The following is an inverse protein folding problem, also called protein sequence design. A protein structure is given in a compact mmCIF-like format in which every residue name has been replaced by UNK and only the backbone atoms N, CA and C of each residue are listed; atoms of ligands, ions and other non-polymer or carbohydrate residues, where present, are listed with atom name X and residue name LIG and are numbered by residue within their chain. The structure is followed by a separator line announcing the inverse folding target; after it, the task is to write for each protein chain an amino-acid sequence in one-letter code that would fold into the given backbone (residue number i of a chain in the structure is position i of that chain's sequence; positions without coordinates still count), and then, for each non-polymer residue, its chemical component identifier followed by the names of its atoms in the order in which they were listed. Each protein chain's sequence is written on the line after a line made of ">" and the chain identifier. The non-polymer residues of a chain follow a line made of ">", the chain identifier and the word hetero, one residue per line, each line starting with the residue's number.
data_IF_171733299229
#
_entry.id   IF_171733299229
#
_cell.length_a   1.000
_cell.length_b   1.000
_cell.length_c   1.000
_cell.angle_alpha   90.00
_cell.angle_beta   90.00
_cell.angle_gamma   90.00
#
_symmetry.space_group_name_H-M   'P 1'
#
loop_
_entity.id
_entity.type
_entity.pdbx_description
1 polymer ?
#
# COMPACT_ATOMS: atom_id res chain seq x y z
N UNK A 1 1.03 -4.85 25.55
CA UNK A 1 -0.19 -5.22 24.22
C UNK A 1 -0.43 -6.81 24.73
N UNK A 2 -1.82 -6.94 24.58
CA UNK A 2 -2.86 -7.58 24.96
C UNK A 2 -3.32 -8.18 23.62
N UNK A 3 -3.62 -9.12 23.22
CA UNK A 3 -4.15 -9.86 21.92
C UNK A 3 -5.55 -10.58 22.67
N UNK A 4 -6.59 -9.16 22.52
CA UNK A 4 -8.34 -9.39 23.09
C UNK A 4 -9.07 -10.09 22.20
N UNK A 5 -9.60 -11.06 22.57
CA UNK A 5 -10.72 -12.27 22.52
C UNK A 5 -12.04 -11.23 22.64
N UNK A 6 -12.88 -10.62 22.00
CA UNK A 6 -14.14 -10.28 22.31
C UNK A 6 -14.70 -11.89 22.01
N UNK A 7 -15.28 -12.35 23.14
CA UNK A 7 -16.25 -13.37 23.47
C UNK A 7 -17.30 -13.38 22.03
N UNK A 8 -17.39 -13.83 21.21
CA UNK A 8 -17.98 -14.08 20.54
C UNK A 8 -18.86 -15.18 20.35
N UNK A 9 -20.36 -16.04 20.12
CA UNK A 9 -20.40 -17.22 19.95
C UNK A 9 -19.42 -17.98 19.38
N UNK A 10 -18.81 -18.66 19.06
CA UNK A 10 -18.54 -19.64 18.49
C UNK A 10 -18.87 -20.85 17.48
N UNK A 11 -20.18 -20.87 17.98
CA UNK A 11 -20.52 -22.20 17.95
C UNK A 11 -21.09 -22.10 16.45
N UNK A 12 -21.21 -21.42 15.27
CA UNK A 12 -21.48 -21.69 14.04
C UNK A 12 -20.54 -21.19 12.52
N UNK A 13 -19.46 -20.80 13.18
CA UNK A 13 -18.47 -20.61 12.16
C UNK A 13 -18.16 -21.97 11.44
N UNK A 14 -18.20 -21.90 9.85
CA UNK A 14 -17.63 -23.05 8.89
C UNK A 14 -16.53 -23.29 9.66
N UNK A 15 -15.44 -24.34 9.11
CA UNK A 15 -14.41 -24.97 9.96
C UNK A 15 -12.94 -24.02 8.87
N UNK A 16 -13.69 -24.01 7.77
CA UNK A 16 -12.60 -23.03 6.90
C UNK A 16 -12.21 -21.61 7.56
N UNK A 17 -13.67 -21.02 7.88
CA UNK A 17 -13.32 -19.66 9.13
C UNK A 17 -12.58 -19.25 9.98
N UNK A 18 -13.13 -20.69 10.82
CA UNK A 18 -12.00 -21.28 11.92
C UNK A 18 -10.68 -21.52 12.09
N UNK A 19 -10.20 -22.43 10.62
CA UNK A 19 -8.58 -22.44 10.28
C UNK A 19 -7.80 -21.36 10.03
N UNK A 20 -8.80 -20.02 9.43
CA UNK A 20 -8.38 -18.69 8.86
C UNK A 20 -8.31 -17.84 10.08
N UNK A 21 -8.86 -18.28 11.23
CA UNK A 21 -9.20 -17.37 12.32
C UNK A 21 -7.92 -17.72 13.17
N UNK A 22 -7.44 -18.99 12.77
CA UNK A 22 -6.42 -19.33 13.85
C UNK A 22 -5.08 -19.41 13.23
N UNK A 23 -5.33 -19.35 12.15
CA UNK A 23 -3.55 -18.64 11.12
C UNK A 23 -3.88 -16.90 12.07
N UNK A 24 -5.05 -16.32 12.06
CA UNK A 24 -4.70 -14.40 12.18
C UNK A 24 -4.61 -14.63 13.47
N UNK A 25 -4.98 -15.30 14.71
CA UNK A 25 -4.67 -15.39 15.89
C UNK A 25 -3.16 -15.50 16.25
N UNK A 26 -2.80 -16.59 15.06
CA UNK A 26 -1.14 -16.67 15.39
C UNK A 26 -0.18 -15.81 14.75
N UNK A 27 -0.95 -15.10 13.52
CA UNK A 27 0.01 -13.72 13.45
C UNK A 27 0.02 -12.63 14.08
N UNK A 28 -1.21 -12.16 14.77
CA UNK A 28 -1.46 -11.68 15.58
C UNK A 28 -0.57 -11.42 16.79
N UNK A 29 0.00 -12.42 17.49
CA UNK A 29 1.04 -13.14 18.39
C UNK A 29 2.08 -12.54 18.57
N UNK A 30 2.44 -13.25 16.90
CA UNK A 30 3.79 -13.14 16.22
C UNK A 30 4.32 -11.58 16.45
N UNK A 31 2.88 -10.59 15.81
CA UNK A 31 3.07 -8.99 15.83
C UNK A 31 3.66 -8.53 17.15
N UNK A 32 2.72 -9.30 17.90
CA UNK A 32 2.88 -8.60 19.85
C UNK A 32 4.29 -8.92 20.05
N UNK A 33 4.78 -10.00 20.00
CA UNK A 33 6.27 -10.11 20.61
C UNK A 33 7.28 -9.00 19.55
N UNK A 34 7.02 -8.99 18.23
CA UNK A 34 8.09 -8.47 17.44
C UNK A 34 8.04 -6.83 17.18
N UNK A 35 6.58 -6.47 17.62
CA UNK A 35 6.41 -5.09 17.47
C UNK A 35 5.71 -4.50 19.01
N UNK A 36 6.00 -5.46 19.84
CA UNK A 36 5.27 -4.97 21.28
C UNK A 36 6.62 -3.74 22.05
N UNK A 37 7.84 -4.04 21.31
CA UNK A 37 9.20 -2.81 22.12
C UNK A 37 8.62 -1.18 21.13
N UNK A 38 8.45 -1.18 19.80
CA UNK A 38 8.34 -0.42 19.20
C UNK A 38 7.40 0.58 19.30
N UNK A 39 6.19 0.48 20.55
CA UNK A 39 5.13 1.31 20.98
C UNK A 39 4.02 1.44 20.11
N UNK A 40 2.77 1.57 20.39
CA UNK A 40 1.16 2.10 20.29
C UNK A 40 0.94 1.65 18.99
N UNK A 41 1.48 0.35 18.29
CA UNK A 41 0.20 -0.19 17.48
C UNK A 41 -1.21 -1.27 17.73
N UNK A 42 -1.76 -0.86 17.16
CA UNK A 42 -3.15 -1.11 16.98
C UNK A 42 -3.24 -2.14 15.78
N UNK A 43 -3.76 -3.24 15.90
CA UNK A 43 -3.97 -4.48 15.06
C UNK A 43 -5.33 -5.56 14.51
N UNK A 44 -5.98 -5.06 13.56
CA UNK A 44 -6.99 -6.28 13.25
C UNK A 44 -7.08 -6.83 12.09
N UNK A 45 -7.83 -7.56 11.82
CA UNK A 45 -8.05 -8.61 10.45
C UNK A 45 -9.74 -8.14 10.34
N UNK A 46 -10.06 -7.27 8.99
CA UNK A 46 -10.98 -7.27 7.99
C UNK A 46 -11.37 -8.45 8.01
N UNK A 47 -12.79 -9.07 7.40
CA UNK A 47 -12.94 -9.85 6.00
C UNK A 47 -14.35 -9.81 5.34
N UNK A 48 -14.06 -10.00 3.84
CA UNK A 48 -15.80 -9.93 3.17
C UNK A 48 -16.71 -10.67 4.39
N UNK A 49 -17.87 -9.48 4.32
CA UNK A 49 -19.23 -9.86 4.88
C UNK A 49 -20.41 -9.72 3.93
N UNK A 50 -21.25 -8.83 4.03
CA UNK A 50 -22.16 -9.04 2.75
C UNK A 50 -21.88 -8.50 1.71
N UNK A 51 -22.30 -8.98 0.28
CA UNK A 51 -21.66 -8.84 -0.97
C UNK A 51 -21.07 -7.11 -1.14
N UNK A 52 -19.84 -6.79 -1.49
CA UNK A 52 -19.15 -5.44 -1.14
C UNK A 52 -19.53 -4.64 -0.21
N UNK A 53 -19.00 -5.50 0.90
CA UNK A 53 -18.54 -4.68 2.20
C UNK A 53 -17.60 -5.68 2.96
N UNK A 54 -16.64 -4.69 3.02
CA UNK A 54 -15.64 -5.17 4.58
C UNK A 54 -16.73 -5.41 5.35
N UNK A 55 -16.62 -6.15 6.65
CA UNK A 55 -17.39 -6.38 7.71
C UNK A 55 -16.11 -7.06 8.95
N UNK A 56 -15.90 -6.07 10.21
CA UNK A 56 -15.20 -6.34 11.02
C UNK A 56 -15.97 -7.99 11.55
N UNK A 57 -15.77 -8.90 11.05
CA UNK A 57 -16.23 -10.36 11.30
C UNK A 57 -15.49 -10.34 13.42
N UNK A 58 -16.20 -11.21 13.63
CA UNK A 58 -15.62 -11.19 15.12
C UNK A 58 -13.89 -11.54 15.17
N UNK A 59 -13.29 -11.08 14.68
CA UNK A 59 -11.78 -11.71 14.67
C UNK A 59 -10.77 -11.12 15.49
N UNK A 60 -10.05 -11.50 15.71
CA UNK A 60 -8.97 -11.44 16.57
C UNK A 60 -8.06 -10.38 16.33
N UNK A 61 -8.17 -9.39 17.81
CA UNK A 61 -6.91 -8.31 17.23
C UNK A 61 -5.93 -7.75 18.17
N UNK A 62 -5.13 -7.03 17.91
CA UNK A 62 -4.17 -6.72 19.16
C UNK A 62 -4.02 -5.11 19.51
N UNK A 63 -4.27 -4.63 20.78
CA UNK A 63 -4.36 -3.97 21.13
C UNK A 63 -3.72 -3.08 22.05
N UNK A 64 -2.77 -1.84 22.16
CA UNK A 64 -2.03 -1.51 23.43
C UNK A 64 -3.43 -1.09 24.71
N UNK A 65 -3.21 -2.02 26.14
CA UNK A 65 -3.87 -1.44 27.18
C UNK A 65 -4.08 -0.03 27.50
N UNK A 66 -5.71 0.21 27.32
CA UNK A 66 -5.53 1.38 27.99
C UNK A 66 -5.28 3.07 26.77
N UNK A 67 -5.22 2.30 25.78
CA UNK A 67 -5.16 3.21 24.41
C UNK A 67 -6.42 3.46 23.86
N UNK A 68 -6.29 4.78 23.55
CA UNK A 68 -7.55 5.66 22.43
C UNK A 68 -7.77 4.85 21.49
N UNK A 69 -6.80 3.71 20.73
CA UNK A 69 -6.79 2.88 19.85
C UNK A 69 -8.37 1.80 20.12
N UNK A 70 -8.40 1.41 20.96
CA UNK A 70 -9.57 1.06 21.69
C UNK A 70 -10.87 1.38 21.46
N UNK A 71 -11.14 2.86 21.64
CA UNK A 71 -12.07 3.62 21.64
C UNK A 71 -12.25 3.77 19.57
N UNK A 72 -11.33 3.63 18.96
CA UNK A 72 -10.93 3.97 17.44
C UNK A 72 -12.02 2.88 16.86
N UNK A 73 -11.07 1.51 17.35
CA UNK A 73 -11.90 0.21 16.97
C UNK A 73 -13.35 0.43 17.41
N UNK A 74 -13.74 0.61 18.43
CA UNK A 74 -15.45 0.49 18.82
C UNK A 74 -16.28 1.23 18.06
N UNK A 75 -15.72 2.33 17.27
CA UNK A 75 -16.27 3.59 15.98
C UNK A 75 -16.15 3.18 15.33
N UNK A 76 -15.53 2.82 14.92
CA UNK A 76 -15.18 1.99 13.38
C UNK A 76 -16.05 0.68 13.14
N UNK A 77 -15.93 0.42 14.02
CA UNK A 77 -16.83 -1.04 14.05
C UNK A 77 -18.44 -1.12 14.06
N UNK A 78 -18.85 -0.22 14.34
CA UNK A 78 -20.04 0.66 14.77
C UNK A 78 -20.95 0.87 12.89
N UNK A 79 -20.19 0.88 12.02
CA UNK A 79 -20.49 1.53 10.87
C UNK A 79 -20.52 0.63 9.36
N UNK A 80 -19.51 -0.23 9.60
CA UNK A 80 -19.24 -1.14 8.27
C UNK A 80 -18.44 -0.62 7.26
N UNK A 81 -18.00 -0.95 6.56
CA UNK A 81 -17.26 -0.47 5.62
C UNK A 81 -17.81 -0.11 3.83
N UNK A 82 -18.72 1.07 4.25
CA UNK A 82 -19.70 1.48 2.97
C UNK A 82 -19.16 2.01 2.39
N UNK A 83 -17.91 3.05 2.01
CA UNK A 83 -17.71 3.82 1.52
C UNK A 83 -16.30 3.28 0.97
N UNK A 84 -15.21 3.98 -0.40
CA UNK A 84 -14.21 3.52 -0.85
C UNK A 84 -13.34 4.01 0.29
N UNK A 85 -12.92 3.05 1.44
CA UNK A 85 -12.07 2.78 2.34
C UNK A 85 -10.85 2.56 2.02
N UNK A 86 -9.69 3.01 2.97
CA UNK A 86 -7.94 2.52 2.64
C UNK A 86 -7.61 1.18 2.58
N UNK A 87 -8.42 0.54 3.33
CA UNK A 87 -9.08 -1.14 3.05
C UNK A 87 -9.59 -1.88 2.28
N UNK A 88 -10.57 -1.17 1.47
CA UNK A 88 -11.22 -1.41 0.36
C UNK A 88 -10.10 -1.74 -0.78
N UNK A 89 -9.48 -0.07 -1.09
CA UNK A 89 -8.33 -0.06 -1.77
C UNK A 89 -7.50 -1.58 -1.85
N UNK A 90 -6.72 -1.51 -0.70
CA UNK A 90 -5.80 -2.45 -0.26
C UNK A 90 -6.55 -4.16 -0.61
N UNK A 91 -7.78 -3.57 -0.44
CA UNK A 91 -8.39 -5.30 -0.91
C UNK A 91 -8.38 -5.62 -2.18
N UNK A 92 -8.82 -4.43 -3.01
CA UNK A 92 -9.26 -4.50 -4.69
C UNK A 92 -7.71 -4.27 -5.27
N UNK A 93 -6.88 -3.67 -5.09
CA UNK A 93 -5.76 -3.70 -5.60
C UNK A 93 -4.47 -4.42 -5.32
N UNK A 94 -4.62 -5.46 -4.65
CA UNK A 94 -3.94 -6.30 -3.60
C UNK A 94 -2.51 -6.12 -3.61
N UNK A 95 -2.17 -4.26 -3.53
CA UNK A 95 -1.26 -4.11 -2.70
C UNK A 95 -1.17 -3.76 -1.33
N UNK A 96 -0.51 -3.48 -0.39
CA UNK A 96 -0.37 -2.41 0.70
C UNK A 96 -0.70 -1.39 0.00
N UNK A 97 -1.51 -0.76 1.34
CA UNK A 97 -1.40 0.78 1.44
C UNK A 97 -1.04 1.26 2.29
N UNK A 98 -0.57 2.65 2.49
CA UNK A 98 -0.08 3.48 3.62
C UNK A 98 -0.01 4.67 3.73
N UNK A 99 0.02 5.15 4.97
CA UNK A 99 -0.20 6.68 5.00
C UNK A 99 0.62 6.65 6.11
N UNK A 100 1.51 7.93 6.42
CA UNK A 100 2.25 8.11 7.67
C UNK A 100 1.53 9.33 8.60
N UNK A 101 0.55 10.09 8.29
CA UNK A 101 -0.36 10.59 8.79
C UNK A 101 -2.11 10.76 8.10
N UNK A 102 -2.81 9.62 9.04
CA UNK A 102 -4.34 9.99 8.14
C UNK A 102 -4.65 11.50 7.95
N UNK A 103 -4.26 12.18 8.19
CA UNK A 103 -4.68 13.39 7.73
C UNK A 103 -4.30 14.31 6.57
N UNK A 104 -3.86 13.53 6.43
CA UNK A 104 -3.14 13.79 4.58
C UNK A 104 -4.60 13.08 3.70
N UNK A 105 -5.20 12.43 3.98
CA UNK A 105 -6.61 11.53 3.10
C UNK A 105 -7.62 12.71 3.56
N UNK A 106 -8.62 12.57 2.62
CA UNK A 106 -9.57 13.52 2.47
C UNK A 106 -10.81 12.49 2.88
N UNK A 107 -11.95 13.06 4.18
CA UNK A 107 -13.04 12.28 4.28
C UNK A 107 -13.69 11.74 3.20
N UNK A 108 -13.97 11.84 2.28
CA UNK A 108 -14.00 10.82 0.76
C UNK A 108 -12.62 9.48 0.60
N UNK A 109 -11.75 9.85 0.85
CA UNK A 109 -10.90 8.94 0.86
C UNK A 109 -10.46 7.98 1.93
N UNK A 110 -10.86 8.21 3.14
CA UNK A 110 -10.95 7.37 4.53
C UNK A 110 -12.21 7.73 5.33
N UNK A 111 -12.98 6.88 5.36
CA UNK A 111 -14.62 7.05 5.97
C UNK A 111 -14.47 7.44 7.13
N UNK A 112 -13.30 6.93 8.20
CA UNK A 112 -13.39 6.96 9.68
C UNK A 112 -12.52 7.99 10.08
N UNK A 113 -12.06 8.63 8.90
CA UNK A 113 -10.69 9.90 8.90
C UNK A 113 -10.84 10.91 10.66
N UNK A 114 -12.74 11.29 10.58
CA UNK A 114 -12.63 12.07 11.99
C UNK A 114 -12.38 11.25 13.50
N UNK A 115 -13.17 10.23 12.90
CA UNK A 115 -12.80 9.26 14.18
C UNK A 115 -11.33 8.82 14.66
N UNK A 116 -10.91 8.19 13.38
CA UNK A 116 -9.06 8.33 13.47
C UNK A 116 -8.61 9.73 14.56
N UNK A 117 -8.68 10.56 13.85
CA UNK A 117 -8.17 11.56 14.36
C UNK A 117 -8.26 11.91 15.86
N UNK A 118 -9.80 12.30 15.78
CA UNK A 118 -10.24 12.29 17.15
C UNK A 118 -9.66 11.49 18.22
N UNK A 119 -9.34 9.88 18.07
CA UNK A 119 -8.89 8.60 18.81
C UNK A 119 -7.02 8.49 18.61
N UNK A 120 -6.97 9.71 17.83
CA UNK A 120 -5.21 10.02 17.91
C UNK A 120 -4.03 9.23 16.72
N UNK A 121 -4.84 8.96 16.37
CA UNK A 121 -4.80 7.71 15.09
C UNK A 121 -3.54 8.39 14.50
N UNK A 122 -2.40 8.12 13.82
CA UNK A 122 -1.29 9.25 12.64
C UNK A 122 -0.81 7.90 11.37
N UNK A 123 -0.22 7.17 11.98
CA UNK A 123 -0.26 6.18 10.80
C UNK A 123 -1.14 4.99 10.30
N UNK A 124 -1.30 4.84 9.37
CA UNK A 124 -1.92 3.70 9.10
C UNK A 124 -1.76 2.41 7.88
N UNK A 125 -1.51 0.97 8.25
CA UNK A 125 -1.48 0.70 6.53
C UNK A 125 -2.16 -0.40 6.59
N UNK A 126 -2.35 -0.84 5.05
CA UNK A 126 -3.55 -1.85 4.92
C UNK A 126 -3.03 -3.01 4.52
N UNK A 127 -3.06 -4.04 4.44
CA UNK A 127 -2.41 -5.35 3.99
C UNK A 127 -3.32 -6.24 3.06
N UNK A 128 -3.49 -6.35 1.72
CA UNK A 128 -4.06 -7.75 1.76
C UNK A 128 -3.70 -8.87 2.03
N UNK A 129 -4.22 -10.01 2.54
CA UNK A 129 -3.75 -11.00 3.43
C UNK A 129 -4.34 -12.16 2.63
N UNK A 130 -3.88 -13.36 1.85
CA UNK A 130 -3.97 -14.38 1.12
C UNK A 130 -3.84 -15.35 1.72
N UNK A 131 -4.36 -16.34 1.70
CA UNK A 131 -4.72 -17.98 2.44
C UNK A 131 -3.59 -18.73 1.93
N UNK A 132 -2.78 -19.55 1.94
CA UNK A 132 -1.65 -20.25 1.32
C UNK A 132 -2.46 -21.42 0.77
N UNK A 133 -3.55 -21.64 1.66
CA UNK A 133 -4.23 -22.90 1.36
C UNK A 133 -5.30 -23.09 0.49
N UNK A 134 -5.95 -21.80 0.21
CA UNK A 134 -7.23 -20.80 -0.84
C UNK A 134 -6.19 -19.67 -1.45
N UNK A 135 -5.40 -20.00 -2.30
CA UNK A 135 -5.25 -18.47 -2.87
C UNK A 135 -5.84 -17.49 -3.94
N UNK A 136 -6.86 -18.29 -3.91
CA UNK A 136 -7.98 -17.45 -4.69
C UNK A 136 -8.64 -16.77 -3.97
N UNK A 137 -9.32 -16.81 -2.59
CA UNK A 137 -9.69 -16.49 -1.52
C UNK A 137 -8.96 -15.20 -1.15
N UNK A 138 -9.34 -14.49 -1.05
CA UNK A 138 -8.67 -12.96 -1.22
C UNK A 138 -9.45 -12.02 -0.08
N UNK A 139 -10.15 -13.09 0.86
CA UNK A 139 -11.39 -12.12 1.73
C UNK A 139 -10.82 -11.62 2.79
N UNK A 140 -9.51 -11.17 3.32
CA UNK A 140 -8.90 -10.72 4.13
C UNK A 140 -8.25 -9.28 4.09
N UNK A 141 -8.11 -8.72 4.71
CA UNK A 141 -7.24 -7.52 5.32
C UNK A 141 -6.83 -7.27 6.37
N UNK A 142 -5.19 -6.94 6.71
CA UNK A 142 -5.05 -6.76 7.85
C UNK A 142 -4.78 -5.09 8.24
N UNK A 143 -5.22 -4.66 9.26
CA UNK A 143 -5.04 -3.20 9.61
C UNK A 143 -3.88 -3.39 10.26
N UNK A 144 -2.84 -2.21 10.58
CA UNK A 144 -1.87 -2.03 11.46
C UNK A 144 -2.06 0.04 11.58
N UNK A 145 -2.14 0.00 12.35
CA UNK A 145 -2.60 1.66 13.37
C UNK A 145 -1.39 1.52 14.22
N UNK A 146 -0.95 3.25 14.06
CA UNK A 146 0.45 3.51 15.27
C UNK A 146 -0.71 5.10 15.67
N UNK A 147 -0.11 5.80 16.51
CA UNK A 147 -0.25 6.94 17.01
C UNK A 147 0.50 7.72 17.01
N UNK A 148 1.82 7.39 15.92
CA UNK A 148 2.75 8.08 15.94
C UNK A 148 2.90 8.54 14.37
N UNK A 149 3.64 9.23 13.84
CA UNK A 149 3.67 9.72 12.36
C UNK A 149 4.77 9.17 12.22
N UNK A 150 5.50 8.35 11.43
CA UNK A 150 6.54 7.77 11.05
C UNK A 150 6.83 7.96 9.37
N UNK A 151 8.35 8.04 9.10
CA UNK A 151 8.43 8.55 7.80
C UNK A 151 8.12 7.16 6.78
N UNK A 152 8.24 5.96 7.03
CA UNK A 152 7.96 5.17 6.41
C UNK A 152 7.64 4.05 7.64
N UNK A 153 7.39 2.53 7.14
CA UNK A 153 6.80 0.95 7.59
C UNK A 153 7.58 0.11 7.11
N UNK A 154 8.72 -0.02 6.43
CA UNK A 154 9.97 -0.98 6.00
C UNK A 154 9.62 -2.07 7.11
N UNK A 155 10.06 -1.26 8.08
CA UNK A 155 10.13 -2.73 9.35
C UNK A 155 8.61 -3.24 9.73
N UNK A 156 7.42 -2.78 10.21
CA UNK A 156 6.65 -3.13 10.46
C UNK A 156 6.39 -3.95 8.74
N UNK A 157 6.50 -3.55 7.54
CA UNK A 157 5.89 -4.50 6.48
C UNK A 157 6.71 -5.67 6.39
N UNK A 158 8.20 -5.52 6.89
CA UNK A 158 8.98 -7.17 7.10
C UNK A 158 8.59 -8.05 8.18
N UNK A 159 8.15 -7.16 9.11
CA UNK A 159 7.64 -8.08 10.47
C UNK A 159 5.92 -8.38 10.38
N UNK A 160 5.23 -8.03 9.52
CA UNK A 160 3.89 -8.42 9.17
C UNK A 160 4.54 -9.45 8.34
N UNK A 161 5.28 -9.12 7.04
CA UNK A 161 5.60 -10.75 6.06
C UNK A 161 6.02 -11.62 6.46
N UNK A 162 7.07 -11.66 7.62
CA UNK A 162 7.14 -12.60 8.27
C UNK A 162 6.35 -13.22 9.25
N UNK A 163 5.21 -12.68 9.83
CA UNK A 163 4.46 -12.78 10.88
C UNK A 163 3.46 -13.86 9.84
N UNK A 164 2.66 -13.22 8.79
CA UNK A 164 2.14 -13.96 7.87
C UNK A 164 2.30 -15.83 7.38
N UNK A 165 3.89 -15.16 6.73
CA UNK A 165 4.50 -16.53 6.48
C UNK A 165 4.40 -17.50 7.79
N UNK A 166 4.92 -17.21 8.70
CA UNK A 166 4.98 -17.91 9.79
C UNK A 166 3.33 -18.84 10.22
N UNK A 167 2.66 -17.90 9.74
CA UNK A 167 0.81 -19.14 9.69
C UNK A 167 0.30 -18.80 8.73
N UNK A 168 1.06 -19.40 7.39
CA UNK A 168 0.67 -20.08 6.52
C UNK A 168 -0.30 -19.03 5.46
N UNK A 169 -0.04 -17.87 5.88
CA UNK A 169 -0.74 -16.53 5.16
C UNK A 169 0.02 -15.87 4.30
N UNK A 170 0.43 -14.92 3.24
CA UNK A 170 0.82 -13.88 2.66
C UNK A 170 0.42 -12.42 2.12
N UNK A 171 0.96 -11.83 1.94
CA UNK A 171 0.66 -10.46 1.68
C UNK A 171 1.89 -9.90 0.15
N UNK A 172 1.45 -9.17 -1.00
CA UNK A 172 2.13 -9.21 -1.93
C UNK A 172 2.56 -7.87 -1.32
N UNK A 173 4.05 -7.81 -1.35
CA UNK A 173 4.82 -6.77 -1.09
C UNK A 173 5.28 -6.30 -2.32
N UNK A 174 5.45 -5.04 -2.92
CA UNK A 174 6.61 -4.28 -4.27
C UNK A 174 7.79 -4.62 -3.45
N UNK A 175 8.34 -5.43 -3.89
CA UNK A 175 10.13 -6.19 -3.83
C UNK A 175 10.71 -5.56 -4.62
N UNK A 176 11.74 -4.75 -4.52
CA UNK A 176 13.01 -4.25 -5.25
C UNK A 176 13.65 -5.33 -6.13
N UNK A 177 13.77 -5.12 -6.95
CA UNK A 177 13.87 -6.08 -8.09
C UNK A 177 15.11 -6.40 -7.54
N UNK A 178 16.13 -7.89 -7.68
CA UNK A 178 17.40 -8.09 -7.96
C UNK A 178 17.58 -7.60 -9.37
N UNK A 179 18.21 -6.53 -9.17
CA UNK A 179 18.47 -5.84 -10.57
C UNK A 179 19.25 -6.76 -11.28
N UNK A 180 18.53 -7.68 -12.73
CA UNK A 180 19.06 -8.08 -13.85
C UNK A 180 19.15 -7.43 -15.34
N UNK A 181 19.97 -6.12 -14.67
CA UNK A 181 19.44 -5.19 -15.94
C UNK A 181 20.87 -5.62 -16.74
N UNK A 182 21.02 -5.86 -18.23
CA UNK A 182 22.35 -5.92 -18.81
C UNK A 182 22.86 -3.96 -18.71
N UNK A 183 24.07 -4.49 -19.76
CA UNK A 183 25.08 -3.49 -19.41
C UNK A 183 24.27 -2.53 -20.29
N UNK A 184 23.70 -2.45 -21.47
CA UNK A 184 23.21 -1.84 -22.45
C UNK A 184 21.75 -0.92 -21.53
N UNK A 185 21.01 -1.37 -20.76
CA UNK A 185 20.10 -0.96 -19.94
C UNK A 185 20.78 0.03 -18.56
N UNK A 186 21.33 -0.69 -18.34
CA UNK A 186 22.52 0.01 -17.02
C UNK A 186 22.88 1.39 -17.29
N UNK A 187 23.97 1.68 -18.64
CA UNK A 187 24.11 3.17 -19.22
C UNK A 187 22.88 3.71 -19.44
N UNK A 188 21.66 3.20 -19.89
CA UNK A 188 20.40 4.05 -20.68
C UNK A 188 19.53 4.62 -19.08
N UNK A 189 19.87 3.51 -18.07
CA UNK A 189 19.04 4.16 -17.06
C UNK A 189 20.31 5.36 -16.25
N UNK A 190 21.44 4.82 -16.24
CA UNK A 190 22.31 6.11 -16.02
C UNK A 190 22.31 7.52 -16.65
N UNK A 191 22.10 7.24 -18.18
CA UNK A 191 21.79 8.65 -19.14
C UNK A 191 20.68 8.90 -18.53
N UNK A 192 19.52 8.49 -18.41
CA UNK A 192 18.19 9.08 -17.81
C UNK A 192 18.54 9.82 -16.08
N UNK A 193 18.69 8.95 -15.57
CA UNK A 193 19.40 9.72 -14.14
C UNK A 193 20.32 10.92 -14.31
N UNK A 194 21.18 11.34 -15.00
CA UNK A 194 22.03 11.99 -15.40
C UNK A 194 20.98 13.63 -16.28
N UNK A 195 20.38 13.01 -17.26
CA UNK A 195 18.97 13.83 -17.50
C UNK A 195 18.03 14.19 -16.81
N UNK A 196 17.66 13.89 -15.47
CA UNK A 196 16.86 14.05 -15.01
C UNK A 196 16.89 14.76 -13.84
N UNK A 197 18.59 14.75 -13.68
CA UNK A 197 19.06 15.41 -12.55
C UNK A 197 19.34 17.24 -13.39
N UNK A 198 19.65 17.13 -14.41
CA UNK A 198 20.12 17.64 -15.27
C UNK A 198 18.95 19.27 -15.56
N UNK A 199 17.74 18.44 -15.75
CA UNK A 199 16.50 19.30 -15.46
C UNK A 199 15.94 19.83 -14.45
N UNK A 200 15.95 18.98 -13.07
CA UNK A 200 15.84 19.35 -12.17
C UNK A 200 16.20 20.33 -11.49
N UNK A 201 17.66 20.28 -11.75
CA UNK A 201 18.44 21.62 -11.27
C UNK A 201 17.99 22.63 -11.75
N UNK A 202 18.18 22.65 -13.32
CA UNK A 202 17.80 24.09 -14.16
C UNK A 202 16.35 24.44 -14.19
N UNK A 203 15.85 23.55 -13.62
CA UNK A 203 14.41 24.13 -13.55
C UNK A 203 14.02 24.66 -12.17
N UNK A 204 14.66 23.77 -11.10
CA UNK A 204 14.26 24.20 -9.59
C UNK A 204 13.16 23.22 -9.32
N UNK A 205 12.96 21.75 -10.05
CA UNK A 205 12.38 21.00 -9.91
C UNK A 205 12.39 20.19 -8.62
N UNK A 206 11.93 19.90 -7.67
CA UNK A 206 12.29 18.80 -6.59
C UNK A 206 12.24 17.24 -6.74
N UNK A 207 12.07 17.06 -7.69
CA UNK A 207 11.55 15.57 -8.20
C UNK A 207 11.29 15.15 -9.45
N UNK A 208 12.08 14.49 -9.87
CA UNK A 208 11.87 13.34 -11.05
C UNK A 208 11.93 11.52 -10.80
N UNK A 209 10.79 11.09 -10.85
CA UNK A 209 10.49 9.77 -10.96
C UNK A 209 10.81 9.23 -12.15
N UNK A 210 11.09 8.28 -12.42
CA UNK A 210 11.39 7.39 -13.78
C UNK A 210 10.83 5.91 -13.17
N UNK A 211 9.13 5.44 -13.95
CA UNK A 211 8.95 4.64 -13.78
C UNK A 211 9.11 3.68 -15.18
N UNK A 212 9.90 2.00 -15.25
CA UNK A 212 9.92 1.10 -15.56
C UNK A 212 8.81 -0.10 -16.07
N UNK A 213 8.20 -0.68 -16.85
CA UNK A 213 7.20 -2.02 -17.29
C UNK A 213 7.42 -3.03 -16.40
N UNK A 214 7.14 -3.58 -15.89
CA UNK A 214 7.40 -4.99 -15.24
C UNK A 214 7.56 -6.08 -15.91
N UNK A 215 8.31 -6.61 -16.37
CA UNK A 215 8.10 -7.68 -17.67
C UNK A 215 8.46 -9.38 -17.73
N UNK A 216 7.92 -9.95 -18.37
CA UNK A 216 7.62 -11.22 -18.62
C UNK A 216 9.05 -12.58 -18.44
N UNK A 217 10.22 -12.51 -18.92
CA UNK A 217 11.04 -13.19 -18.52
C UNK A 217 11.13 -13.65 -17.19
N UNK A 218 10.93 -13.14 -16.04
CA UNK A 218 11.42 -13.78 -14.95
C UNK A 218 9.76 -15.10 -14.45
N UNK A 219 9.20 -14.46 -14.96
CA UNK A 219 7.67 -15.39 -14.67
C UNK A 219 8.15 -16.80 -15.08
N UNK A 220 8.95 -17.44 -15.63
CA UNK A 220 9.50 -18.87 -15.97
C UNK A 220 10.46 -19.12 -15.05
N UNK A 221 11.08 -18.22 -13.82
CA UNK A 221 12.11 -18.86 -13.15
C UNK A 221 11.42 -19.06 -11.94
N UNK A 222 10.32 -18.19 -10.90
CA UNK A 222 9.98 -18.31 -10.30
C UNK A 222 8.81 -19.24 -9.94
N UNK A 223 8.37 -20.72 -9.61
CA UNK A 223 7.52 -21.55 -10.28
C UNK A 223 6.00 -21.06 -9.80
N UNK A 224 5.02 -21.23 -10.67
CA UNK A 224 3.53 -21.40 -10.47
C UNK A 224 2.89 -20.39 -10.10
N UNK A 225 3.11 -19.05 -10.19
CA UNK A 225 2.12 -18.45 -9.56
C UNK A 225 2.05 -16.86 -10.34
N UNK A 226 1.75 -17.08 -11.50
CA UNK A 226 1.76 -16.37 -12.55
C UNK A 226 -0.12 -15.71 -12.19
N UNK A 227 0.63 -14.25 -11.33
CA UNK A 227 -1.09 -13.30 -10.62
C UNK A 227 -1.17 -12.28 -11.31
N UNK A 228 -0.32 -11.87 -12.37
CA UNK A 228 0.40 -10.48 -12.42
C UNK A 228 -0.07 -10.39 -14.33
N UNK A 229 -0.92 -9.25 -13.98
CA UNK A 229 -0.33 -8.91 -15.60
C UNK A 229 0.47 -8.35 -15.20
N UNK A 230 1.13 -8.83 -16.67
CA UNK A 230 2.94 -8.40 -16.86
C UNK A 230 3.04 -7.03 -17.69
N UNK A 231 3.26 -6.35 -17.12
CA UNK A 231 3.67 -4.87 -17.58
C UNK A 231 3.10 -3.41 -16.78
N UNK A 232 2.96 -4.32 -15.24
CA UNK A 232 3.03 -2.93 -14.51
C UNK A 232 3.87 -1.79 -13.93
N UNK A 233 3.97 -0.49 -14.35
CA UNK A 233 5.21 0.26 -14.00
C UNK A 233 5.62 0.38 -12.51
N UNK A 234 6.50 -0.58 -12.28
CA UNK A 234 7.90 0.47 -10.64
C UNK A 234 8.26 1.44 -10.97
N UNK A 235 9.11 2.14 -9.59
CA UNK A 235 10.02 2.93 -9.95
C UNK A 235 11.50 2.28 -10.18
N UNK A 236 12.32 2.79 -10.81
CA UNK A 236 13.57 2.14 -10.74
C UNK A 236 14.34 3.84 -10.04
N UNK A 237 14.70 3.38 -8.94
CA UNK A 237 14.86 4.72 -7.92
C UNK A 237 16.45 4.76 -8.43
N UNK A 238 17.48 3.91 -9.24
CA UNK A 238 18.95 4.58 -10.19
C UNK A 238 18.85 5.58 -10.82
N UNK A 239 17.42 5.65 -11.50
CA UNK A 239 17.12 6.86 -12.78
C UNK A 239 16.21 7.86 -12.10
N UNK A 240 16.28 8.00 -10.68
CA UNK A 240 15.35 8.87 -10.13
C UNK A 240 16.32 10.03 -9.88
N UNK A 241 15.86 11.31 -9.45
CA UNK A 241 16.46 12.71 -8.85
C UNK A 241 15.53 12.86 -7.77
N UNK A 242 15.74 13.36 -6.33
CA UNK A 242 15.07 13.79 -5.07
C UNK A 242 15.48 14.58 -4.69
N UNK A 243 15.21 15.99 -4.26
CA UNK A 243 16.23 16.46 -3.24
C UNK A 243 15.85 16.13 -2.16
N UNK A 244 16.57 16.38 -0.64
CA UNK A 244 16.81 15.33 0.27
C UNK A 244 15.30 15.36 1.09
N UNK A 245 14.59 16.38 0.77
CA UNK A 245 13.38 16.42 1.56
C UNK A 245 12.49 15.70 0.91
N UNK A 246 12.27 15.07 -0.27
CA UNK A 246 11.57 14.61 -0.97
C UNK A 246 11.88 12.91 -1.41
N UNK A 247 13.14 12.67 -0.73
CA UNK A 247 13.42 11.15 -0.56
C UNK A 247 12.78 10.48 0.66
N UNK A 248 11.53 10.80 1.04
CA UNK A 248 10.84 9.72 1.67
C UNK A 248 9.64 9.89 0.41
N UNK A 249 9.15 10.61 -0.17
CA UNK A 249 8.19 10.63 -1.33
C UNK A 249 8.81 9.32 -2.35
N UNK A 250 9.65 9.53 -2.72
CA UNK A 250 10.13 8.37 -3.92
C UNK A 250 10.35 7.28 -2.90
N UNK A 251 10.48 6.83 -1.68
CA UNK A 251 10.20 5.93 -0.56
C UNK A 251 9.08 5.38 -0.77
N UNK A 252 7.88 6.16 -0.89
CA UNK A 252 6.58 6.20 -1.21
C UNK A 252 6.59 5.45 -2.20
N UNK A 253 6.53 5.92 -3.27
CA UNK A 253 7.00 5.69 -4.81
C UNK A 253 7.40 3.34 -5.10
N UNK A 254 8.51 3.36 -4.18
CA UNK A 254 8.79 1.88 -4.33
C UNK A 254 7.77 1.41 -3.35
N UNK A 255 7.08 1.25 -2.78
CA UNK A 255 5.63 0.75 -2.38
C UNK A 255 4.72 0.82 -3.53
N UNK A 256 4.79 0.91 -4.34
CA UNK A 256 3.16 1.17 -5.76
C UNK A 256 3.70 0.92 -6.91
N UNK A 257 2.86 -0.07 -7.30
CA UNK A 257 2.57 -0.25 -8.39
C UNK A 257 2.02 0.31 -9.32
N UNK A 258 1.79 1.28 -10.80
CA UNK A 258 0.94 2.35 -11.38
C UNK A 258 0.38 1.32 -12.25
N UNK A 259 -1.16 1.12 -11.51
CA UNK A 259 -2.32 0.69 -12.25
C UNK A 259 -2.56 1.43 -13.67
N UNK A 260 -2.75 1.11 -14.91
CA UNK A 260 -3.13 1.56 -15.90
C UNK A 260 -4.06 2.95 -16.14
N UNK A 261 -3.95 4.01 -16.33
CA UNK A 261 -4.63 5.38 -15.95
C UNK A 261 -4.70 6.07 -14.71
N UNK A 262 -3.73 5.25 -13.68
CA UNK A 262 -3.81 5.91 -12.11
C UNK A 262 -2.53 7.56 -12.63
N UNK A 263 -3.13 8.73 -12.29
CA UNK A 263 -1.42 9.42 -12.22
C UNK A 263 -0.65 10.19 -13.48
N UNK A 264 -0.14 10.72 -13.10
CA UNK A 264 0.38 11.42 -14.55
C UNK A 264 1.19 9.95 -15.28
N UNK A 265 2.23 9.08 -14.70
CA UNK A 265 2.85 8.19 -15.29
C UNK A 265 1.26 7.23 -15.39
N UNK A 266 0.96 6.85 -15.54
CA UNK A 266 -0.13 5.79 -15.45
C UNK A 266 -0.87 6.22 -16.68
N UNK A 267 -1.40 7.43 -16.92
CA UNK A 267 -2.34 7.86 -17.81
C UNK A 267 -1.21 8.36 -19.40
N UNK A 268 0.08 8.44 -19.43
CA UNK A 268 0.96 8.31 -20.40
C UNK A 268 1.25 6.78 -20.67
N UNK A 269 1.13 5.96 -19.81
CA UNK A 269 1.38 4.46 -20.33
C UNK A 269 0.19 4.29 -20.93
N UNK A 270 -0.87 4.31 -20.65
CA UNK A 270 -2.25 4.13 -21.24
C UNK A 270 -1.95 4.75 -22.35
N UNK A 271 -1.78 5.84 -22.60
CA UNK A 271 -1.98 6.45 -24.37
C UNK A 271 -0.90 5.85 -25.10
N UNK A 272 0.65 4.79 -24.49
CA UNK A 272 1.14 3.89 -25.23
C UNK A 272 0.46 3.12 -26.13
N UNK A 273 -0.12 2.42 -25.03
CA UNK A 273 -0.92 0.73 -25.29
C UNK A 273 -2.51 0.84 -26.15
N UNK A 274 -2.82 2.61 -26.26
CA UNK A 274 -3.69 2.64 -27.72
C UNK A 274 -2.82 2.91 -29.09
N UNK A 275 -3.64 2.11 -30.20
CA UNK A 275 -2.77 2.02 -31.55
C UNK A 275 -3.08 3.55 -32.31
N UNK A 276 -3.73 5.00 -31.56
CA UNK A 276 -3.42 6.65 -32.02
C UNK A 276 -2.59 6.81 -30.84
N UNK A 277 -1.47 6.69 -31.72
CA UNK A 277 0.21 7.75 -31.47
C UNK A 277 -0.26 8.96 -30.83
N UNK A 278 -0.71 9.75 -30.51
CA UNK A 278 -1.15 10.96 -30.19
C UNK A 278 -0.60 11.70 -29.18
N UNK A 279 -0.30 11.05 -27.78
CA UNK A 279 0.34 11.72 -26.49
C UNK A 279 0.64 11.04 -25.48
N UNK A 280 2.33 11.32 -25.99
CA UNK A 280 3.30 10.56 -25.45
C UNK A 280 3.19 11.61 -23.69
N UNK A 281 3.28 12.18 -23.45
CA UNK A 281 3.12 13.51 -22.33
C UNK A 281 1.66 13.25 -21.52
N UNK A 282 1.63 13.20 -19.77
CA UNK A 282 0.45 13.56 -19.44
C UNK A 282 0.78 14.92 -18.43
N UNK A 283 0.35 15.64 -18.07
CA UNK A 283 0.17 16.66 -17.39
C UNK A 283 -1.05 16.49 -16.32
N UNK A 284 -0.78 16.76 -15.24
CA UNK A 284 -1.94 16.44 -13.93
C UNK A 284 -1.83 17.67 -13.09
N UNK A 285 -2.59 18.83 -13.30
CA UNK A 285 -2.64 19.87 -12.51
C UNK A 285 -3.04 19.40 -11.17
N UNK A 286 -2.35 20.58 -10.11
CA UNK A 286 -2.95 20.19 -8.79
C UNK A 286 -3.30 18.88 -7.93
N UNK A 287 -1.96 17.79 -7.97
CA UNK A 287 -1.78 16.64 -7.51
C UNK A 287 -2.56 16.03 -6.30
N UNK A 288 -2.46 16.98 -5.26
CA UNK A 288 -3.10 16.91 -3.86
C UNK A 288 -4.86 17.47 -3.71
N UNK A 289 -5.45 17.81 -4.78
CA UNK A 289 -6.45 17.78 -5.44
C UNK A 289 -7.18 16.39 -5.94
N UNK A 290 -6.14 15.57 -6.62
CA UNK A 290 -6.61 14.07 -6.72
C UNK A 290 -7.46 13.59 -5.94
N UNK A 291 -8.43 12.55 -6.16
CA UNK A 291 -8.37 11.47 -5.34
C UNK A 291 -7.46 10.02 -5.12
N UNK A 292 -7.46 9.88 -4.54
CA UNK A 292 -6.39 8.69 -4.13
C UNK A 292 -6.90 7.45 -5.23
N UNK A 293 -7.98 6.95 -5.59
CA UNK A 293 -8.47 5.92 -6.34
C UNK A 293 -7.94 6.62 -7.64
N UNK A 294 -8.04 8.10 -8.32
CA UNK A 294 -7.04 8.60 -9.38
C UNK A 294 -5.60 8.40 -9.46
N UNK A 295 -5.23 9.00 -8.44
CA UNK A 295 -3.79 9.12 -8.28
C UNK A 295 -3.55 8.64 -6.54
N UNK A 296 -2.89 7.56 -6.85
CA UNK A 296 -2.71 6.83 -5.39
C UNK A 296 -1.52 7.37 -4.67
N UNK A 297 -0.77 8.36 -5.15
CA UNK A 297 0.20 9.29 -4.20
C UNK A 297 -0.31 10.37 -3.73
N UNK A 298 -1.83 10.54 -4.29
CA UNK A 298 -2.72 12.08 -3.64
C UNK A 298 -1.77 12.23 -2.37
N UNK A 299 -2.04 11.68 -1.03
CA UNK A 299 -2.17 12.30 0.31
C UNK A 299 -0.38 11.92 0.81
N UNK A 300 0.72 10.93 -0.31
CA UNK A 300 1.65 11.33 -0.08
C UNK A 300 2.26 12.89 -0.91
N UNK A 301 1.52 13.25 -1.64
CA UNK A 301 1.76 14.42 -2.80
C UNK A 301 1.35 15.71 -1.23
N UNK A 302 -0.09 15.49 -0.52
CA UNK A 302 -0.03 16.76 -0.04
C UNK A 302 0.58 16.75 1.20
N UNK A 303 1.40 15.56 2.21
CA UNK A 303 2.36 15.73 2.66
C UNK A 303 3.44 16.08 2.33
N UNK A 304 4.39 16.10 1.13
CA UNK A 304 5.40 16.71 1.06
C UNK A 304 5.09 17.65 0.04
N UNK A 305 4.24 18.37 -0.29
CA UNK A 305 3.47 19.91 -1.02
C UNK A 305 3.59 19.33 -2.17
N UNK A 306 3.87 18.69 -2.89
CA UNK A 306 3.71 18.43 -4.32
C UNK A 306 2.42 19.09 -5.66
N UNK A 307 2.58 20.29 -5.94
CA UNK A 307 1.42 20.32 -6.48
C UNK A 307 1.35 19.98 -8.10
N UNK A 308 2.02 19.90 -8.78
CA UNK A 308 1.78 19.40 -10.23
C UNK A 308 2.74 18.39 -10.44
N UNK A 309 2.28 17.01 -11.47
CA UNK A 309 2.92 16.26 -11.94
C UNK A 309 3.04 16.25 -13.94
N UNK A 310 4.05 15.80 -14.18
CA UNK A 310 4.34 15.76 -15.87
C UNK A 310 4.99 14.78 -15.78
N UNK A 311 4.69 13.25 -16.76
CA UNK A 311 5.26 12.41 -17.43
C UNK A 311 5.20 12.30 -18.74
N UNK A 312 6.47 12.17 -18.77
CA UNK A 312 7.04 11.51 -20.44
C UNK A 312 7.24 10.40 -20.56
N UNK A 313 6.51 9.23 -21.54
CA UNK A 313 7.19 8.38 -22.18
C UNK A 313 8.22 8.29 -23.18
N UNK A 314 9.42 7.52 -22.41
CA UNK A 314 10.84 7.41 -22.96
C UNK A 314 10.38 6.25 -23.99
N UNK A 315 10.80 6.55 -24.96
CA UNK A 315 11.19 4.95 -26.14
C UNK A 315 12.36 4.58 -25.97
#
# INVERSE_FOLDING_TARGET
>A
MDVEQLSCVVDDLPPAKLRLRAKMEKVLSLLKDSLGSTGCFFAQFWGLGKPGFLENLPYPHLCVPNSTLLAYRLLEGRQGLSRPDILDRAWLDGFPEWTSNVSYYRPDEYAHLSDAIACGVRGIIAFPVIDSDQPDCRDTVLELVTMEEKQDFDLEMERVSQALQAADLWTQLPRPRPQCFNEVQIAALSEIADVTRAVCQTHGLPLALTWIPWGDDDILKLGNLSFWSSGEPAIERTACYADKEMQGFVHACEHLFLIEGQGAAGHAFKTCLSSYRTKQTSFEPDVKEKHVKDYPLAHHARKYNLNAAVAILLR
#
